data_IF_481746750736
#
_entry.id   IF_481746750736
#
_cell.length_a   1.000
_cell.length_b   1.000
_cell.length_c   1.000
_cell.angle_alpha   90.00
_cell.angle_beta   90.00
_cell.angle_gamma   90.00
#
_symmetry.space_group_name_H-M   'P 1'
#
loop_
_entity.id
_entity.type
_entity.pdbx_description
1 polymer ?
#
# COMPACT_ATOMS: atom_id res chain seq x y z
N UNK A 1 -13.28 5.36 -20.54
CA UNK A 1 -13.71 6.73 -20.89
C UNK A 1 -15.87 6.63 -20.56
N UNK A 2 -16.16 5.83 -20.88
CA UNK A 2 -17.81 5.88 -20.54
C UNK A 2 -18.05 5.41 -18.74
N UNK A 3 -16.88 4.82 -18.15
CA UNK A 3 -17.12 4.07 -16.86
C UNK A 3 -16.73 5.62 -16.04
N UNK A 4 -15.86 6.78 -16.24
CA UNK A 4 -15.85 7.83 -15.62
C UNK A 4 -16.49 9.24 -16.05
N UNK A 5 -17.46 8.11 -17.34
CA UNK A 5 -18.54 9.42 -17.23
C UNK A 5 -20.04 9.08 -16.62
N UNK A 6 -20.38 7.83 -16.11
CA UNK A 6 -21.02 7.12 -15.32
C UNK A 6 -21.08 7.89 -14.00
N UNK A 7 -19.95 7.33 -13.63
CA UNK A 7 -19.32 7.72 -11.67
C UNK A 7 -19.34 9.21 -11.69
N UNK A 8 -19.37 10.41 -12.91
CA UNK A 8 -19.20 11.74 -12.90
C UNK A 8 -21.33 12.15 -12.89
N UNK A 9 -22.02 10.89 -13.18
CA UNK A 9 -23.14 11.23 -13.39
C UNK A 9 -24.13 10.62 -11.96
N UNK A 10 -23.22 10.20 -10.97
CA UNK A 10 -24.30 9.78 -9.55
C UNK A 10 -24.67 8.51 -9.86
N UNK A 11 -24.19 7.36 -10.69
CA UNK A 11 -24.99 6.13 -10.81
C UNK A 11 -24.06 5.25 -10.63
N UNK A 12 -23.33 5.19 -9.59
CA UNK A 12 -21.94 4.37 -9.12
C UNK A 12 -23.30 2.43 -8.82
N UNK A 13 -24.27 3.42 -7.85
CA UNK A 13 -25.13 1.85 -7.68
C UNK A 13 -25.75 1.24 -8.66
N UNK A 14 -26.26 1.94 -9.75
CA UNK A 14 -26.63 1.21 -11.01
C UNK A 14 -24.79 0.51 -11.94
N UNK A 15 -24.03 0.72 -12.23
CA UNK A 15 -22.74 0.68 -12.44
C UNK A 15 -22.73 -0.60 -11.70
N UNK A 16 -22.51 -0.60 -10.22
CA UNK A 16 -22.52 -2.01 -9.31
C UNK A 16 -23.26 -2.83 -9.43
N UNK A 17 -24.51 -2.73 -9.95
CA UNK A 17 -25.62 -3.75 -10.18
C UNK A 17 -26.77 -3.63 -8.62
N UNK A 18 -25.65 -2.84 -7.43
CA UNK A 18 -25.70 -3.69 -6.12
C UNK A 18 -27.42 -2.98 -5.19
N UNK A 19 -28.15 -2.80 -6.33
CA UNK A 19 -30.01 -2.15 -6.30
C UNK A 19 -30.51 -2.75 -5.23
N UNK A 20 -29.96 -4.03 -4.96
CA UNK A 20 -30.78 -5.21 -4.01
C UNK A 20 -29.96 -5.77 -2.62
N UNK A 21 -30.35 -5.26 -1.73
CA UNK A 21 -29.55 -6.03 -0.47
C UNK A 21 -28.91 -5.31 0.99
N UNK A 22 -28.93 -3.54 0.24
CA UNK A 22 -27.52 -3.08 1.36
C UNK A 22 -28.21 -3.16 2.59
N UNK A 23 -27.57 -2.90 3.56
CA UNK A 23 -28.03 -2.50 4.84
C UNK A 23 -27.90 -0.91 4.84
N UNK A 24 -28.49 -0.51 5.64
CA UNK A 24 -28.64 0.93 6.01
C UNK A 24 -27.53 1.67 6.34
N UNK A 25 -26.43 1.29 6.93
CA UNK A 25 -25.08 1.49 6.74
C UNK A 25 -23.94 1.48 5.48
N UNK A 26 -24.19 0.35 5.18
CA UNK A 26 -24.15 0.41 3.43
C UNK A 26 -24.59 1.30 2.28
N UNK A 27 -26.04 1.25 2.76
CA UNK A 27 -26.55 2.96 1.72
C UNK A 27 -26.01 4.01 2.19
N UNK A 28 -25.88 4.61 3.63
CA UNK A 28 -25.56 5.57 3.80
C UNK A 28 -23.80 6.05 3.19
N UNK A 29 -23.22 4.97 3.59
CA UNK A 29 -21.90 4.89 2.86
C UNK A 29 -21.70 4.92 1.35
N UNK A 30 -22.69 4.43 1.01
CA UNK A 30 -22.59 4.86 -0.68
C UNK A 30 -22.94 5.99 -1.28
N UNK A 31 -24.29 6.22 -0.44
CA UNK A 31 -24.84 7.69 -0.45
C UNK A 31 -23.62 8.97 -0.30
N UNK A 32 -22.56 8.71 0.86
CA UNK A 32 -21.88 9.56 1.15
C UNK A 32 -20.61 9.61 -0.05
N UNK A 33 -20.25 8.51 -0.68
CA UNK A 33 -19.33 8.43 -1.94
C UNK A 33 -20.04 9.36 -3.17
N UNK A 34 -20.91 8.76 -3.36
CA UNK A 34 -21.81 9.76 -4.54
C UNK A 34 -22.19 11.34 -4.33
N UNK A 35 -22.37 11.48 -3.25
CA UNK A 35 -22.24 12.62 -2.48
C UNK A 35 -20.83 13.87 -2.98
N UNK A 36 -19.66 12.74 -2.55
CA UNK A 36 -18.64 13.10 -2.36
C UNK A 36 -18.51 13.49 -3.95
N UNK A 37 -18.55 12.44 -4.56
CA UNK A 37 -18.13 12.32 -6.26
C UNK A 37 -19.13 13.38 -7.28
N UNK A 38 -19.91 14.18 -6.98
CA UNK A 38 -21.23 14.51 -7.46
C UNK A 38 -20.87 16.07 -7.08
N UNK A 39 -20.38 16.64 -5.75
CA UNK A 39 -20.05 17.56 -5.50
C UNK A 39 -18.45 18.34 -5.73
N UNK A 40 -18.03 17.62 -6.98
CA UNK A 40 -16.89 18.33 -7.65
C UNK A 40 -15.28 17.99 -6.76
N UNK A 41 -15.35 17.01 -6.43
CA UNK A 41 -14.06 16.29 -5.47
C UNK A 41 -12.88 16.42 -6.40
N UNK A 42 -12.32 16.35 -7.71
CA UNK A 42 -11.51 16.41 -9.01
C UNK A 42 -10.71 17.19 -8.20
N UNK A 43 -11.12 18.10 -7.57
CA UNK A 43 -10.05 19.25 -6.80
C UNK A 43 -9.25 18.64 -5.34
N UNK A 44 -10.22 17.97 -5.11
CA UNK A 44 -9.86 17.41 -3.43
C UNK A 44 -9.06 16.32 -3.91
N UNK A 45 -9.12 15.47 -4.77
CA UNK A 45 -8.64 14.54 -5.14
C UNK A 45 -6.98 14.59 -5.48
N UNK A 46 -6.93 15.39 -7.10
CA UNK A 46 -5.69 16.15 -7.23
C UNK A 46 -4.64 16.49 -5.78
N UNK A 47 -5.17 17.17 -5.29
CA UNK A 47 -4.72 17.88 -4.23
C UNK A 47 -3.94 16.54 -3.54
N UNK A 48 -5.07 15.84 -3.15
CA UNK A 48 -4.52 14.83 -2.04
C UNK A 48 -3.26 13.57 -2.57
N UNK A 49 -3.65 13.36 -4.21
CA UNK A 49 -2.77 12.96 -4.72
C UNK A 49 -1.40 13.16 -4.69
N UNK A 50 -1.09 14.36 -4.73
CA UNK A 50 0.38 15.68 -5.12
C UNK A 50 0.75 15.66 -3.53
N UNK A 51 0.46 15.79 -2.37
CA UNK A 51 0.64 15.63 -1.24
C UNK A 51 0.61 14.77 -0.67
N UNK A 52 0.22 13.03 -1.16
CA UNK A 52 0.07 11.98 -0.48
C UNK A 52 1.05 11.63 -0.35
N UNK A 53 1.66 10.91 1.43
CA UNK A 53 2.36 10.78 1.76
C UNK A 53 2.58 8.66 1.90
N UNK A 54 3.72 8.29 1.41
CA UNK A 54 2.95 6.74 1.57
C UNK A 54 3.22 6.36 3.05
N UNK A 55 2.41 5.05 3.50
CA UNK A 55 2.09 5.21 4.68
C UNK A 55 1.91 3.69 4.91
N UNK A 56 2.44 2.53 5.90
CA UNK A 56 1.57 1.15 5.78
C UNK A 56 0.28 1.04 6.41
N UNK A 57 -0.15 0.54 6.68
CA UNK A 57 -1.93 0.66 6.56
C UNK A 57 -1.30 -1.21 7.33
N UNK A 58 -2.39 -1.37 8.94
CA UNK A 58 -2.73 -2.23 9.68
C UNK A 58 -4.60 -2.14 10.28
N UNK A 59 -5.09 -2.97 11.12
CA UNK A 59 -5.55 -3.33 11.45
C UNK A 59 -6.03 -3.29 13.00
N UNK A 60 -6.56 -2.17 13.89
CA UNK A 60 -6.44 -2.61 15.38
C UNK A 60 -7.23 -3.42 15.43
N UNK A 61 -7.57 -4.30 16.91
CA UNK A 61 -8.62 -5.26 17.91
C UNK A 61 -10.16 -4.91 17.19
N UNK A 62 -10.50 -4.07 16.58
CA UNK A 62 -11.47 -3.26 16.56
C UNK A 62 -12.04 -3.09 14.65
N UNK A 63 -11.12 -3.70 14.22
CA UNK A 63 -11.46 -3.77 12.55
C UNK A 63 -11.05 -2.76 11.89
N UNK A 64 -10.33 -1.38 13.06
CA UNK A 64 -10.14 -0.18 12.55
C UNK A 64 -9.04 -0.10 11.52
N UNK A 65 -8.88 0.69 11.12
CA UNK A 65 -7.90 1.06 9.80
C UNK A 65 -6.43 1.93 10.68
N UNK A 66 -5.55 1.82 10.81
CA UNK A 66 -4.42 2.12 11.38
C UNK A 66 -2.81 2.39 10.51
N UNK A 67 -2.59 3.64 10.27
CA UNK A 67 -0.74 3.81 10.08
C UNK A 67 0.37 3.31 11.15
N UNK A 68 0.77 2.03 10.56
CA UNK A 68 1.99 1.19 11.81
C UNK A 68 3.59 1.64 10.97
N UNK A 69 3.57 2.68 10.20
CA UNK A 69 4.86 3.64 9.51
C UNK A 69 5.43 4.01 10.68
N UNK A 70 6.50 3.33 11.48
CA UNK A 70 7.57 3.82 12.02
C UNK A 70 8.87 4.40 11.65
N UNK A 71 8.92 4.66 10.17
CA UNK A 71 10.49 5.62 9.29
C UNK A 71 9.71 5.19 8.21
N UNK A 72 10.91 5.89 7.65
CA UNK A 72 11.02 5.78 6.13
C UNK A 72 12.49 6.27 5.64
N UNK A 73 12.56 5.36 4.27
CA UNK A 73 13.73 5.59 3.95
C UNK A 73 13.56 5.91 2.39
N UNK A 74 14.12 7.25 1.90
CA UNK A 74 14.41 7.83 1.01
C UNK A 74 15.37 7.49 -0.03
N UNK A 75 15.43 7.07 -1.48
CA UNK A 75 16.49 6.95 -2.29
C UNK A 75 16.26 8.38 -3.24
N UNK A 76 16.80 9.66 -2.89
CA UNK A 76 16.69 10.71 -3.78
C UNK A 76 17.79 10.79 -4.66
N UNK A 77 18.95 10.22 -4.87
CA UNK A 77 19.59 10.01 -5.91
C UNK A 77 20.08 8.94 -6.07
N UNK A 78 20.55 8.11 -7.50
CA UNK A 78 20.95 7.18 -7.61
C UNK A 78 22.46 6.90 -7.26
N UNK A 79 23.39 7.62 -7.36
CA UNK A 79 25.04 7.99 -7.12
C UNK A 79 25.42 7.53 -5.98
N UNK A 80 25.14 6.41 -5.82
CA UNK A 80 26.20 5.88 -4.57
C UNK A 80 27.45 5.22 -4.81
N UNK A 81 27.92 5.93 -4.05
CA UNK A 81 29.67 6.05 -4.08
C UNK A 81 30.72 5.11 -3.63
N UNK A 82 30.12 4.73 -2.24
CA UNK A 82 30.41 3.50 -1.20
C UNK A 82 30.67 4.39 0.08
N UNK A 83 30.44 3.26 0.74
CA UNK A 83 30.12 3.43 2.49
C UNK A 83 29.31 4.17 2.86
N UNK A 84 27.88 4.28 1.91
CA UNK A 84 26.92 4.48 2.65
C UNK A 84 25.89 3.17 3.64
N UNK A 85 25.56 3.47 4.56
CA UNK A 85 24.73 3.00 5.62
C UNK A 85 23.89 3.11 6.07
N UNK A 86 22.73 2.28 6.62
CA UNK A 86 21.26 2.17 7.21
C UNK A 86 21.40 1.47 8.46
N UNK A 87 21.36 2.61 10.01
CA UNK A 87 21.08 1.96 10.91
C UNK A 87 19.90 1.82 11.31
N UNK A 88 19.34 0.73 12.20
CA UNK A 88 18.55 0.61 12.62
C UNK A 88 18.51 -0.19 14.14
N UNK A 89 18.31 1.17 15.05
CA UNK A 89 18.83 0.30 16.19
C UNK A 89 17.56 0.71 17.31
N UNK A 90 17.55 -0.04 18.05
CA UNK A 90 16.29 -0.31 19.23
C UNK A 90 17.29 -0.58 20.25
N UNK A 91 16.26 0.18 21.24
CA UNK A 91 17.24 0.01 23.21
C UNK A 91 17.31 -1.29 23.36
N UNK A 92 18.37 -2.16 23.98
CA UNK A 92 17.77 -3.74 24.90
C UNK A 92 18.11 -4.24 23.77
N UNK A 93 17.43 -4.25 22.44
CA UNK A 93 17.62 -5.29 21.33
C UNK A 93 18.79 -5.07 19.98
N UNK A 94 19.88 -4.22 20.20
CA UNK A 94 20.69 -4.14 19.57
C UNK A 94 20.75 -3.04 17.84
N UNK A 95 21.76 -3.38 17.50
CA UNK A 95 22.01 -1.91 16.27
C UNK A 95 21.84 -3.06 15.24
N UNK A 96 21.21 -3.02 14.21
CA UNK A 96 21.47 -3.39 12.47
C UNK A 96 21.88 -2.33 11.71
N UNK A 97 22.84 -3.12 10.75
CA UNK A 97 23.30 -2.79 9.93
C UNK A 97 23.45 -3.20 8.19
N UNK A 98 22.74 -1.94 7.44
CA UNK A 98 22.51 -2.57 5.99
C UNK A 98 23.87 -1.48 5.44
N UNK A 99 24.96 -2.01 4.34
CA UNK A 99 26.03 -1.48 3.97
C UNK A 99 25.42 -1.11 2.33
N UNK A 100 25.97 -0.56 1.70
CA UNK A 100 26.05 -0.31 0.29
C UNK A 100 27.35 -1.33 -0.38
N UNK A 101 27.07 -2.85 -0.04
CA UNK A 101 28.41 -4.17 -0.80
C UNK A 101 27.78 -5.06 -0.83
N UNK A 102 27.87 -5.18 -1.99
CA UNK A 102 27.20 -6.58 -3.05
C UNK A 102 28.18 -7.37 -2.36
N UNK A 103 28.97 -7.64 -1.32
CA UNK A 103 29.66 -9.08 -0.51
C UNK A 103 29.60 -9.58 0.94
N UNK A 104 28.80 -8.16 1.52
CA UNK A 104 28.17 -8.53 2.97
C UNK A 104 26.54 -9.01 2.72
N UNK A 105 26.42 -10.06 4.17
CA UNK A 105 25.40 -10.76 4.06
C UNK A 105 24.00 -9.83 4.21
N UNK A 106 24.33 -8.39 4.77
CA UNK A 106 23.33 -7.76 4.90
C UNK A 106 23.37 -6.28 4.01
N UNK A 107 24.63 -6.57 2.82
CA UNK A 107 24.85 -5.44 1.75
C UNK A 107 23.36 -5.30 0.98
N UNK A 108 22.92 -4.19 0.72
CA UNK A 108 22.48 -3.81 -0.84
C UNK A 108 23.33 -3.65 -1.79
N UNK A 109 22.54 -3.70 -2.99
CA UNK A 109 23.03 -3.48 -4.17
C UNK A 109 22.04 -1.75 -4.86
N UNK A 110 23.16 -1.52 -5.55
CA UNK A 110 22.25 -0.49 -6.33
C UNK A 110 21.70 -0.95 -7.59
N UNK A 111 20.82 -0.73 -7.79
CA UNK A 111 20.06 -0.90 -8.74
C UNK A 111 20.11 0.13 -10.20
N UNK A 112 19.32 0.04 -11.27
CA UNK A 112 19.43 0.33 -11.87
C UNK A 112 18.71 1.83 -11.90
N UNK A 113 17.88 2.05 -11.12
CA UNK A 113 16.84 3.10 -10.86
C UNK A 113 16.95 3.65 -9.32
N UNK A 114 16.20 4.49 -8.64
CA UNK A 114 16.10 4.63 -7.24
C UNK A 114 15.04 3.59 -6.69
N UNK A 115 14.68 3.36 -8.05
CA UNK A 115 13.04 1.81 -7.44
C UNK A 115 13.52 0.76 -6.85
N UNK A 116 14.46 0.55 -8.27
CA UNK A 116 15.69 -0.56 -8.15
C UNK A 116 16.24 -0.90 -6.91
N UNK A 117 16.87 0.57 -6.39
CA UNK A 117 17.72 0.37 -5.26
C UNK A 117 17.18 -0.02 -3.88
N UNK A 118 16.12 0.71 -3.76
CA UNK A 118 14.93 0.51 -2.80
C UNK A 118 14.16 -0.78 -2.43
N UNK A 119 14.06 -1.25 -3.61
CA UNK A 119 13.66 -2.90 -3.72
C UNK A 119 14.78 -3.92 -3.13
N UNK A 120 16.16 -3.38 -3.87
CA UNK A 120 17.06 -4.00 -3.20
C UNK A 120 17.48 -3.91 -1.60
N UNK A 121 16.89 -2.98 -0.74
CA UNK A 121 17.32 -2.68 0.49
C UNK A 121 16.20 -3.13 1.36
N UNK A 122 14.87 -3.04 0.72
CA UNK A 122 14.10 -3.49 1.46
C UNK A 122 13.71 -5.07 1.23
N UNK A 123 14.89 -5.83 0.46
CA UNK A 123 14.79 -7.50 0.11
C UNK A 123 16.01 -7.78 1.60
N UNK A 124 17.06 -7.05 1.90
CA UNK A 124 17.74 -6.82 2.81
C UNK A 124 17.44 -7.04 4.18
N UNK A 125 16.72 -5.73 4.35
CA UNK A 125 16.19 -5.58 5.65
C UNK A 125 14.89 -6.80 5.88
N UNK A 126 14.17 -6.98 5.00
CA UNK A 126 13.20 -7.86 5.36
C UNK A 126 13.80 -9.64 5.55
N UNK A 127 14.74 -9.81 5.08
CA UNK A 127 15.85 -11.10 5.20
C UNK A 127 16.19 -11.10 6.22
N UNK A 128 16.62 -9.88 7.10
CA UNK A 128 17.97 -10.09 8.33
C UNK A 128 17.51 -9.21 9.23
N UNK A 129 16.17 -8.11 9.25
CA UNK A 129 16.28 -7.59 10.40
C UNK A 129 15.06 -8.14 11.42
N UNK A 130 15.65 -8.36 12.85
CA UNK A 130 14.56 -8.85 13.71
C UNK A 130 13.92 -7.68 14.38
N UNK A 131 14.13 -6.12 13.80
CA UNK A 131 13.65 -5.22 14.60
C UNK A 131 11.95 -4.79 13.71
N UNK A 132 12.14 -4.83 12.15
CA UNK A 132 10.97 -4.02 11.21
C UNK A 132 11.09 -5.19 9.99
N UNK A 133 9.98 -4.59 9.67
CA UNK A 133 9.59 -5.18 8.13
C UNK A 133 9.69 -3.61 7.69
N UNK A 134 10.29 -4.13 6.38
CA UNK A 134 10.43 -2.65 5.07
C UNK A 134 9.05 -3.50 3.68
N UNK A 135 8.40 -2.36 3.44
CA UNK A 135 7.67 -2.49 2.48
C UNK A 135 8.37 -0.84 1.54
N UNK A 136 7.98 -1.42 0.14
CA UNK A 136 8.61 -0.03 -0.85
C UNK A 136 7.53 0.42 -1.39
N UNK A 137 7.30 1.64 -1.47
CA UNK A 137 6.62 2.66 -2.63
C UNK A 137 7.37 3.26 -3.08
N UNK A 138 7.71 3.06 -4.45
CA UNK A 138 8.53 3.88 -5.79
C UNK A 138 10.01 3.79 -4.95
N UNK A 139 10.46 4.80 -4.93
CA UNK A 139 11.94 4.66 -4.46
C UNK A 139 12.21 5.54 -2.64
N UNK A 140 10.68 5.10 -2.10
CA UNK A 140 10.61 5.04 -0.93
C UNK A 140 10.24 3.55 -0.15
N UNK A 141 11.14 3.13 1.00
CA UNK A 141 10.77 2.43 1.89
C UNK A 141 10.41 2.31 3.13
N UNK A 142 9.51 2.16 3.35
CA UNK A 142 8.66 2.19 4.55
C UNK A 142 9.15 1.45 5.61
N UNK A 143 9.06 1.44 6.95
CA UNK A 143 9.37 0.45 8.29
C UNK A 143 8.42 0.56 8.85
N UNK A 144 8.04 -0.79 9.57
CA UNK A 144 7.15 -1.30 10.54
C UNK A 144 7.79 -2.19 11.57
N UNK A 145 7.53 -1.83 12.58
CA UNK A 145 7.65 -2.98 13.47
C UNK A 145 7.28 -4.31 13.62
N UNK A 146 8.33 -5.35 13.89
CA UNK A 146 7.67 -6.72 13.53
C UNK A 146 7.72 -7.39 15.02
N UNK A 147 6.79 -6.46 16.40
CA UNK A 147 6.70 -6.99 17.02
C UNK A 147 5.43 -5.65 17.96
N UNK A 148 4.59 -5.76 18.44
CA UNK A 148 3.50 -5.19 18.87
C UNK A 148 4.25 -4.88 20.61
N UNK A 149 5.03 -5.39 20.78
CA UNK A 149 5.35 -4.93 22.51
C UNK A 149 6.68 -4.45 21.68
N UNK A 150 7.19 -3.64 20.90
CA UNK A 150 8.23 -2.73 20.65
C UNK A 150 7.83 -1.08 20.77
N UNK A 151 8.11 -0.89 20.90
CA UNK A 151 7.64 0.74 21.58
C UNK A 151 8.10 1.65 19.91
N UNK A 152 7.64 1.96 19.15
CA UNK A 152 7.75 3.03 18.07
C UNK A 152 8.67 4.18 18.21
N UNK A 153 8.41 4.67 19.43
CA UNK A 153 9.31 6.08 19.60
C UNK A 153 10.78 5.93 20.13
N UNK A 154 10.68 4.56 20.27
CA UNK A 154 12.37 4.14 20.55
C UNK A 154 12.88 3.45 19.58
N UNK A 155 12.87 3.21 18.69
CA UNK A 155 13.44 3.07 17.33
C UNK A 155 14.66 4.12 17.09
N UNK A 156 15.48 3.80 16.51
CA UNK A 156 16.18 4.72 16.16
C UNK A 156 16.74 4.40 14.65
N UNK A 157 16.43 5.36 13.80
CA UNK A 157 16.70 5.31 11.75
C UNK A 157 17.80 6.20 11.81
N UNK A 158 18.97 5.92 11.38
CA UNK A 158 19.95 6.55 10.88
C UNK A 158 20.51 6.41 9.38
N UNK A 159 21.01 7.22 8.79
CA UNK A 159 21.69 6.37 7.30
C UNK A 159 23.05 7.65 7.88
N UNK A 160 23.43 6.86 7.11
CA UNK A 160 25.34 7.22 6.70
C UNK A 160 25.61 7.67 4.96
N UNK A 161 25.64 8.61 4.64
CA UNK A 161 25.63 9.03 3.20
C UNK A 161 27.00 9.69 2.83
N UNK A 162 28.53 9.55 3.05
CA UNK A 162 29.38 10.08 3.19
C UNK A 162 29.82 11.05 1.76
N UNK A 163 29.34 10.75 0.85
CA UNK A 163 29.50 10.84 -0.40
C UNK A 163 28.22 12.48 -0.83
N UNK A 164 27.06 11.68 -0.63
CA UNK A 164 26.56 12.73 -1.30
C UNK A 164 24.88 13.27 -0.07
N UNK A 165 23.65 12.63 -0.91
CA UNK A 165 22.68 13.01 -0.45
C UNK A 165 21.53 12.01 -1.60
N UNK A 166 22.35 10.89 -1.63
CA UNK A 166 21.41 10.05 -2.28
C UNK A 166 20.52 9.46 -1.47
N UNK A 167 20.60 9.17 -0.39
CA UNK A 167 19.24 8.84 0.82
C UNK A 167 19.33 9.33 2.04
N UNK A 168 18.04 9.31 2.15
CA UNK A 168 17.72 10.22 3.48
C UNK A 168 16.66 9.30 4.54
N UNK A 169 16.44 9.24 5.70
CA UNK A 169 15.99 8.35 6.46
C UNK A 169 14.81 9.77 7.57
N UNK A 170 13.76 9.30 7.30
CA UNK A 170 12.94 9.98 7.86
C UNK A 170 12.68 9.33 9.62
N UNK A 171 12.75 9.57 10.74
CA UNK A 171 11.83 8.71 11.65
C UNK A 171 10.45 9.19 11.59
N UNK A 172 9.38 8.20 11.77
CA UNK A 172 8.33 7.87 11.78
C UNK A 172 7.44 7.91 12.63
N UNK A 173 6.37 8.51 13.14
CA UNK A 173 5.02 9.23 12.80
C UNK A 173 4.58 9.64 11.92
N UNK A 174 4.43 8.90 10.91
CA UNK A 174 3.98 10.27 10.31
C UNK A 174 2.87 10.60 10.43
N UNK A 175 2.61 12.02 10.56
CA UNK A 175 0.96 12.34 11.43
C UNK A 175 -0.01 12.07 10.32
N UNK A 176 -0.88 10.75 10.47
CA UNK A 176 -1.61 10.69 9.58
C UNK A 176 -2.44 11.73 9.27
N UNK A 177 -2.65 12.26 8.07
CA UNK A 177 -3.42 12.99 7.48
C UNK A 177 -4.98 12.38 7.53
N UNK A 178 -5.71 12.40 8.59
CA UNK A 178 -6.91 12.16 8.57
C UNK A 178 -7.34 11.96 7.46
N UNK A 179 -7.17 12.62 6.21
CA UNK A 179 -8.32 12.68 5.08
C UNK A 179 -7.46 11.43 4.16
N UNK A 180 -6.26 10.89 4.64
CA UNK A 180 -5.92 9.69 3.98
C UNK A 180 -6.65 8.59 4.27
N UNK A 181 -6.76 8.46 5.62
CA UNK A 181 -7.87 7.56 6.58
C UNK A 181 -8.38 7.07 5.90
N UNK A 182 -9.60 8.48 5.70
CA UNK A 182 -11.12 8.28 5.31
C UNK A 182 -11.03 7.89 3.79
N UNK A 183 -9.97 8.27 3.00
CA UNK A 183 -10.12 7.76 1.91
C UNK A 183 -9.94 6.05 1.51
N UNK A 184 -9.04 5.78 2.52
CA UNK A 184 -8.96 4.32 2.60
C UNK A 184 -10.12 3.50 3.00
N UNK A 185 -10.82 4.03 4.13
CA UNK A 185 -12.16 3.74 5.17
C UNK A 185 -12.73 3.56 3.74
N UNK A 186 -13.09 5.24 3.03
CA UNK A 186 -14.42 4.39 1.63
C UNK A 186 -14.41 3.73 0.97
N UNK A 187 -12.44 3.41 0.69
CA UNK A 187 -11.90 2.06 -0.47
C UNK A 187 -12.65 1.10 0.07
N UNK A 188 -11.95 0.62 1.20
CA UNK A 188 -12.48 -0.50 2.16
C UNK A 188 -13.83 -0.36 1.95
N UNK A 189 -14.76 -0.01 1.93
CA UNK A 189 -15.87 0.51 2.36
C UNK A 189 -16.84 -0.46 0.87
N UNK A 190 -16.06 0.30 -0.41
CA UNK A 190 -16.59 -0.20 -1.78
C UNK A 190 -15.79 -1.67 -2.06
N UNK A 191 -14.74 -2.16 -1.63
CA UNK A 191 -14.05 -3.29 -1.85
C UNK A 191 -14.67 -4.34 -1.12
N UNK A 192 -15.71 -3.71 -0.04
CA UNK A 192 -16.56 -5.07 1.01
C UNK A 192 -18.07 -5.06 0.16
N UNK A 193 -18.31 -4.02 -0.85
CA UNK A 193 -19.39 -4.18 -1.79
C UNK A 193 -19.17 -5.06 -2.81
N UNK A 194 -18.14 -4.43 -3.47
CA UNK A 194 -17.49 -5.59 -4.30
C UNK A 194 -17.90 -7.21 -4.01
N UNK A 195 -17.04 -7.20 -3.19
CA UNK A 195 -16.46 -8.86 -2.70
C UNK A 195 -17.72 -8.99 -1.85
N UNK A 196 -18.83 -9.03 -1.55
CA UNK A 196 -20.16 -9.43 -1.48
C UNK A 196 -20.68 -10.86 -1.35
N UNK A 197 -19.90 -11.43 -2.65
CA UNK A 197 -19.82 -12.58 -3.20
C UNK A 197 -18.71 -13.55 -3.38
N UNK A 198 -17.37 -12.56 -2.92
CA UNK A 198 -16.04 -13.20 -3.06
C UNK A 198 -15.24 -13.21 -3.89
N UNK A 199 -15.45 -12.42 -5.29
CA UNK A 199 -15.52 -13.07 -6.59
C UNK A 199 -15.11 -11.40 -7.02
N UNK A 200 -14.01 -10.81 -7.46
CA UNK A 200 -14.01 -9.51 -8.32
C UNK A 200 -13.88 -10.01 -9.92
N UNK A 201 -15.40 -9.70 -10.56
CA UNK A 201 -15.15 -9.74 -11.42
C UNK A 201 -14.66 -8.64 -12.39
N UNK A 202 -14.32 -8.65 -13.74
CA UNK A 202 -13.70 -7.96 -14.56
C UNK A 202 -14.23 -6.36 -14.43
N UNK A 203 -15.67 -5.99 -14.29
CA UNK A 203 -16.13 -4.52 -14.19
C UNK A 203 -15.99 -4.02 -12.92
N UNK A 204 -15.78 -4.94 -11.76
CA UNK A 204 -15.28 -4.54 -10.46
C UNK A 204 -13.57 -4.04 -10.38
N UNK A 205 -12.85 -5.00 -11.26
CA UNK A 205 -11.89 -4.83 -10.77
C UNK A 205 -11.41 -3.54 -11.82
N UNK A 206 -12.10 -2.98 -12.99
CA UNK A 206 -11.78 -2.52 -13.97
C UNK A 206 -12.29 -0.72 -12.90
N UNK A 207 -13.13 -0.72 -12.07
CA UNK A 207 -13.55 0.02 -10.75
C UNK A 207 -13.04 0.33 -9.88
N UNK A 208 -12.52 -0.90 -9.45
CA UNK A 208 -11.52 -0.48 -7.92
C UNK A 208 -9.98 -0.42 -8.46
N UNK A 209 -9.92 -0.46 -9.47
CA UNK A 209 -8.54 0.10 -10.09
C UNK A 209 -8.76 1.59 -10.29
N UNK A 210 -9.66 2.36 -11.19
CA UNK A 210 -10.31 3.62 -11.52
C UNK A 210 -10.49 4.60 -10.02
N UNK A 211 -10.81 4.26 -8.52
CA UNK A 211 -10.69 4.24 -7.80
C UNK A 211 -9.05 4.25 -6.99
N UNK A 212 -8.44 3.40 -7.09
CA UNK A 212 -7.22 3.95 -6.31
C UNK A 212 -6.68 4.48 -7.17
N UNK A 213 -6.60 4.59 -8.49
CA UNK A 213 -5.84 5.99 -8.95
C UNK A 213 -6.27 7.47 -8.32
N UNK A 214 -7.61 6.93 -8.49
CA UNK A 214 -8.43 8.29 -7.54
C UNK A 214 -7.60 8.53 -6.39
N UNK A 215 -8.08 7.93 -4.96
CA UNK A 215 -7.99 7.78 -3.82
C UNK A 215 -5.96 7.64 -3.93
N UNK A 216 -5.49 7.08 -4.76
CA UNK A 216 -3.62 6.91 -4.36
C UNK A 216 -3.50 5.83 -3.46
N UNK A 217 -4.55 4.53 -3.64
CA UNK A 217 -4.36 3.53 -2.69
C UNK A 217 -3.29 2.72 -4.19
N UNK A 218 -2.19 2.51 -3.20
CA UNK A 218 -1.41 1.41 -3.69
C UNK A 218 -1.69 -0.28 -3.80
N UNK A 219 -1.23 -1.05 -4.62
CA UNK A 219 -1.15 -2.59 -4.71
C UNK A 219 -1.31 -3.42 -3.56
N UNK A 220 -0.06 -2.84 -2.47
CA UNK A 220 -0.40 -3.42 -1.22
C UNK A 220 -1.68 -2.90 -0.52
N UNK A 221 -1.75 -2.03 -0.27
CA UNK A 221 -2.64 -0.93 0.53
C UNK A 221 -4.36 -2.18 -0.11
N UNK A 222 -4.62 -2.20 -1.32
CA UNK A 222 -5.78 -2.87 -1.93
C UNK A 222 -5.52 -4.21 -1.18
N UNK A 223 -4.59 -5.14 -1.35
CA UNK A 223 -4.32 -6.80 -1.11
C UNK A 223 -5.05 -6.53 0.34
N UNK A 224 -3.81 -5.94 1.18
CA UNK A 224 -3.96 -5.70 2.78
C UNK A 224 -5.60 -5.80 3.02
N UNK A 225 -6.18 -4.79 2.52
CA UNK A 225 -7.81 -4.52 2.82
C UNK A 225 -8.29 -5.61 2.01
N UNK A 226 -8.19 -6.26 0.83
CA UNK A 226 -8.67 -7.35 0.35
C UNK A 226 -8.40 -8.80 1.64
N UNK A 227 -7.62 -9.08 2.01
CA UNK A 227 -7.10 -9.83 2.87
C UNK A 227 -7.58 -9.94 4.35
N UNK A 228 -7.87 -8.38 4.96
CA UNK A 228 -8.85 -7.72 6.08
C UNK A 228 -10.40 -8.81 5.77
N UNK A 229 -10.64 -7.85 4.90
CA UNK A 229 -12.32 -8.35 4.42
C UNK A 229 -12.33 -9.59 4.04
N UNK A 230 -11.78 -10.77 3.13
CA UNK A 230 -12.36 -11.89 2.42
C UNK A 230 -11.40 -12.63 2.92
N UNK A 231 -10.15 -12.43 3.59
CA UNK A 231 -9.18 -13.57 3.90
C UNK A 231 -8.27 -13.73 2.22
N UNK A 232 -7.70 -15.09 2.41
CA UNK A 232 -6.70 -15.50 1.42
C UNK A 232 -7.65 -16.62 0.11
N UNK A 233 -9.17 -16.46 0.37
CA UNK A 233 -9.50 -16.84 -0.48
C UNK A 233 -10.87 -16.01 -1.12
N UNK A 234 -10.33 -14.23 -1.40
CA UNK A 234 -10.65 -13.78 -2.63
C UNK A 234 -10.32 -14.30 -3.80
N UNK A 235 -11.33 -14.18 -4.40
CA UNK A 235 -11.05 -14.43 -6.09
C UNK A 235 -11.26 -14.05 -7.36
N UNK A 236 -10.31 -13.94 -8.02
CA UNK A 236 -10.77 -12.61 -9.22
C UNK A 236 -11.11 -13.63 -10.39
N UNK A 237 -11.79 -13.03 -11.53
CA UNK A 237 -12.05 -13.59 -12.93
C UNK A 237 -10.81 -13.13 -13.50
N UNK A 238 -10.41 -14.18 -14.05
CA UNK A 238 -9.29 -13.67 -15.15
C UNK A 238 -10.00 -13.09 -16.57
N UNK A 239 -9.84 -12.09 -16.95
CA UNK A 239 -9.77 -11.56 -18.14
C UNK A 239 -9.95 -12.12 -19.31
N UNK A 240 -8.91 -13.24 -19.48
CA UNK A 240 -8.20 -13.65 -20.82
C UNK A 240 -9.41 -15.11 -20.65
N UNK A 241 -9.28 -15.85 -19.73
CA UNK A 241 -10.43 -17.02 -20.16
C UNK A 241 -11.11 -17.20 -18.95
N UNK A 242 -11.86 -16.18 -18.17
CA UNK A 242 -13.09 -16.92 -17.28
C UNK A 242 -12.49 -17.15 -16.11
N UNK A 243 -11.62 -17.93 -15.98
CA UNK A 243 -11.09 -18.65 -14.84
C UNK A 243 -11.13 -17.99 -14.03
N UNK A 244 -11.23 -18.50 -12.48
CA UNK A 244 -10.88 -17.86 -11.01
C UNK A 244 -9.19 -18.10 -10.85
N UNK A 245 -8.45 -16.73 -10.37
CA UNK A 245 -7.31 -16.19 -10.54
C UNK A 245 -7.31 -16.42 -8.85
N UNK A 246 -6.60 -16.87 -8.11
CA UNK A 246 -5.78 -16.91 -6.65
C UNK A 246 -5.03 -15.64 -6.38
N UNK A 247 -5.34 -15.27 -5.29
CA UNK A 247 -4.53 -13.70 -4.33
C UNK A 247 -3.01 -14.67 -3.86
N UNK A 248 -2.22 -13.97 -4.34
CA UNK A 248 -1.23 -14.10 -3.49
C UNK A 248 -0.61 -12.70 -2.86
N UNK A 249 -0.86 -12.42 -1.46
CA UNK A 249 -0.26 -11.67 -0.90
C UNK A 249 1.01 -10.86 -0.58
N UNK A 250 1.82 -12.12 -1.28
CA UNK A 250 3.30 -12.20 -1.17
C UNK A 250 3.79 -11.28 -2.27
N UNK A 251 2.78 -11.21 -3.46
CA UNK A 251 3.20 -10.84 -4.75
C UNK A 251 2.14 -9.17 -4.87
N UNK A 252 1.19 -9.15 -4.17
CA UNK A 252 0.52 -8.07 -4.26
C UNK A 252 -0.79 -8.41 -5.37
N UNK A 253 -0.70 -9.47 -5.70
CA UNK A 253 -1.50 -9.68 -7.48
C UNK A 253 -1.94 -11.01 -7.36
N UNK A 254 -2.95 -11.18 -8.38
CA UNK A 254 -3.82 -12.94 -8.79
C UNK A 254 -3.22 -13.52 -9.77
N UNK A 255 -3.09 -14.87 -8.98
CA UNK A 255 -2.46 -15.47 -10.43
C UNK A 255 -3.48 -16.76 -11.00
N UNK A 256 -3.56 -16.49 -12.31
CA UNK A 256 -4.48 -17.85 -13.02
C UNK A 256 -4.14 -18.88 -13.33
N UNK A 257 -3.75 -19.64 -12.80
CA UNK A 257 -3.49 -20.80 -13.28
C UNK A 257 -3.33 -21.42 -14.33
N UNK A 258 -4.81 -21.76 -14.99
CA UNK A 258 -5.37 -22.21 -16.67
C UNK A 258 -5.09 -21.16 -17.87
N UNK A 259 -4.13 -19.78 -17.10
CA UNK A 259 -3.51 -18.69 -17.89
C UNK A 259 -1.90 -18.59 -18.12
N UNK A 260 -1.43 -19.63 -17.10
CA UNK A 260 0.06 -19.24 -16.46
C UNK A 260 0.48 -18.36 -16.39
N UNK A 261 -0.48 -16.97 -16.24
CA UNK A 261 -0.43 -15.45 -15.69
C UNK A 261 -0.55 -14.89 -14.61
N UNK A 262 -0.51 -13.45 -14.12
CA UNK A 262 -0.92 -12.73 -13.57
C UNK A 262 -1.81 -11.86 -13.94
N UNK A 263 -2.71 -11.74 -13.10
CA UNK A 263 -4.23 -10.82 -13.81
C UNK A 263 -3.56 -9.37 -12.89
#
# INVERSE_FOLDING_TARGET
>A
DQFKQEMQNGELSEVLGINKGLNKEQEASLKRLEDKWMTGMSGHFNAASEERKPLMISFDDDDNLVDTTVGSITIVANGFDGGEEIRIEYPGKGTEFYTYDEQSSTGWRRGRSAEDTARSITNVINRHSNLVYANQDGAIILLELRSSELDAAALVLFVDDPGGTDIIAEKGGVNLDPRQITMLEDYMTVVQLVLEDGIISPSEDQMLWAMREQLGVDDNQHVQIVMQLFGEHALKECTQCAGMAELYPDYAAWYCSPCESWC
#
